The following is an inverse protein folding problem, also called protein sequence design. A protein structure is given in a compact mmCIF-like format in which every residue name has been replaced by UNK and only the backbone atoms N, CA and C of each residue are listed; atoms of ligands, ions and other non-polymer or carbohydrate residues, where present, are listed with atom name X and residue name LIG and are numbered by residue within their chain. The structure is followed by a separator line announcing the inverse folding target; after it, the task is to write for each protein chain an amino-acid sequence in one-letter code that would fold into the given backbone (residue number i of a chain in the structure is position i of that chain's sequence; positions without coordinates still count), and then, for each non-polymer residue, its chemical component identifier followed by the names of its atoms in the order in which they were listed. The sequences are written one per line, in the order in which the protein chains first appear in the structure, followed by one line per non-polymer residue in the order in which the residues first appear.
data_IF_440689097747
#
_entry.id   IF_440689097747
#
_cell.length_a   1.000
_cell.length_b   1.000
_cell.length_c   1.000
_cell.angle_alpha   90.00
_cell.angle_beta   90.00
_cell.angle_gamma   90.00
#
_symmetry.space_group_name_H-M   'P 1'
#
loop_
_entity.id
_entity.type
_entity.pdbx_description
1 polymer ?
#
# COMPACT_ATOMS: atom_id res chain seq x y z
N UNK A 1 -11.58 -20.60 7.38
CA UNK A 1 -11.45 -19.64 8.18
C UNK A 1 -11.84 -18.42 8.38
N UNK A 2 -12.73 -17.93 9.17
CA UNK A 2 -14.18 -16.85 9.01
C UNK A 2 -13.51 -15.57 9.79
N UNK A 3 -13.57 -14.53 9.07
CA UNK A 3 -13.35 -13.43 9.32
C UNK A 3 -13.94 -12.04 8.95
N UNK A 4 -15.22 -12.65 8.65
CA UNK A 4 -16.43 -11.99 8.80
C UNK A 4 -16.66 -11.02 9.84
N UNK A 5 -17.19 -9.45 9.63
CA UNK A 5 -17.01 -8.49 10.76
C UNK A 5 -16.09 -7.86 10.77
N UNK A 6 -14.95 -8.28 10.38
CA UNK A 6 -13.40 -7.69 11.17
C UNK A 6 -13.20 -6.75 10.37
N UNK A 7 -12.19 -5.65 10.73
CA UNK A 7 -11.94 -4.50 10.21
C UNK A 7 -10.68 -4.72 9.62
N UNK A 8 -10.04 -4.23 8.53
CA UNK A 8 -8.86 -4.34 8.16
C UNK A 8 -8.14 -2.99 8.09
N UNK A 9 -7.28 -2.81 9.22
CA UNK A 9 -6.62 -1.44 9.13
C UNK A 9 -5.56 -1.72 9.56
N UNK A 10 -4.34 -2.87 9.74
CA UNK A 10 -2.89 -2.90 9.41
C UNK A 10 -3.04 -4.57 9.19
N UNK A 11 -1.88 -4.88 8.36
CA UNK A 11 -1.66 -6.33 8.34
C UNK A 11 -1.09 -7.15 9.90
N UNK A 12 -1.31 -5.95 10.93
CA UNK A 12 -0.70 -6.12 12.17
C UNK A 12 -1.64 -7.29 12.91
N UNK A 13 -2.68 -6.66 12.93
CA UNK A 13 -3.87 -7.27 13.32
C UNK A 13 -4.33 -8.93 12.63
N UNK A 14 -3.42 -9.57 11.66
CA UNK A 14 -3.70 -10.49 11.02
C UNK A 14 -2.62 -11.89 11.35
N UNK A 15 -2.95 -12.85 11.55
CA UNK A 15 -1.61 -13.68 11.48
C UNK A 15 -1.23 -14.15 9.91
N UNK A 16 -0.27 -14.99 9.51
CA UNK A 16 0.21 -15.12 8.37
C UNK A 16 -0.83 -15.99 7.72
N UNK A 17 -1.11 -17.09 8.15
CA UNK A 17 -2.46 -17.59 7.76
C UNK A 17 -3.54 -17.00 7.16
N UNK A 18 -4.28 -15.80 7.45
CA UNK A 18 -4.99 -15.22 7.84
C UNK A 18 -4.75 -13.76 6.18
N UNK A 19 -3.55 -13.83 6.09
CA UNK A 19 -3.10 -13.62 5.18
C UNK A 19 -2.54 -13.95 3.80
N UNK A 20 -2.12 -15.43 3.72
CA UNK A 20 -2.49 -16.19 3.07
C UNK A 20 -4.00 -16.37 2.35
N UNK A 21 -4.89 -16.45 3.38
CA UNK A 21 -6.08 -17.03 2.94
C UNK A 21 -6.64 -15.20 1.93
N UNK A 22 -6.26 -14.23 2.75
CA UNK A 22 -6.80 -13.03 1.99
C UNK A 22 -5.97 -13.38 -0.09
N UNK A 23 -4.89 -13.50 -0.23
CA UNK A 23 -4.11 -13.65 -0.92
C UNK A 23 -4.47 -14.55 -1.93
N UNK A 24 -4.85 -15.88 -1.29
CA UNK A 24 -5.81 -17.17 -2.08
C UNK A 24 -6.83 -16.82 -2.62
N UNK A 25 -8.05 -15.76 -1.75
CA UNK A 25 -9.13 -15.59 -1.65
C UNK A 25 -9.20 -14.47 -3.41
N UNK A 26 -8.13 -13.52 -3.75
CA UNK A 26 -7.77 -12.78 -4.52
C UNK A 26 -7.39 -13.38 -5.47
N UNK A 27 -6.84 -14.30 -5.59
CA UNK A 27 -6.41 -15.10 -7.01
C UNK A 27 -7.53 -15.94 -7.62
N UNK A 28 -8.45 -16.40 -6.96
CA UNK A 28 -9.60 -17.14 -7.21
C UNK A 28 -10.27 -15.99 -7.80
N UNK A 29 -11.16 -14.30 -7.10
CA UNK A 29 -11.70 -13.81 -7.49
C UNK A 29 -11.15 -13.47 -8.77
N UNK A 30 -9.66 -13.64 -8.67
CA UNK A 30 -8.82 -12.22 -10.56
C UNK A 30 -9.09 -13.28 -11.12
N UNK A 31 -9.10 -14.96 -11.17
CA UNK A 31 -9.07 -15.96 -12.51
C UNK A 31 -10.85 -15.54 -12.67
N UNK A 32 -11.84 -15.64 -11.05
CA UNK A 32 -13.15 -15.79 -12.03
C UNK A 32 -13.75 -14.46 -12.91
N UNK A 33 -12.90 -13.24 -12.14
CA UNK A 33 -13.55 -11.44 -13.32
C UNK A 33 -12.19 -11.97 -15.25
N UNK A 34 -11.45 -12.76 -14.96
CA UNK A 34 -10.81 -12.66 -16.17
C UNK A 34 -11.37 -14.06 -17.06
N UNK A 35 -12.28 -14.68 -16.65
CA UNK A 35 -13.42 -16.04 -17.19
C UNK A 35 -14.82 -15.43 -17.22
N UNK A 36 -15.11 -14.00 -16.87
CA UNK A 36 -16.05 -13.57 -16.87
C UNK A 36 -17.11 -14.22 -15.77
N UNK A 37 -16.59 -14.97 -14.97
CA UNK A 37 -17.97 -15.37 -13.98
C UNK A 37 -18.72 -14.62 -13.54
N UNK A 38 -20.14 -14.56 -12.83
CA UNK A 38 -20.91 -13.88 -12.11
C UNK A 38 -19.78 -14.13 -11.01
N UNK A 39 -19.98 -12.70 -9.88
CA UNK A 39 -19.93 -12.52 -8.83
C UNK A 39 -20.75 -11.49 -7.92
N UNK A 40 -21.50 -11.88 -7.64
CA UNK A 40 -22.78 -11.29 -6.96
C UNK A 40 -23.29 -11.24 -5.70
N UNK A 41 -22.23 -12.40 -5.00
CA UNK A 41 -22.45 -12.67 -3.33
C UNK A 41 -23.15 -11.85 -2.50
N UNK A 42 -22.75 -10.22 -2.94
CA UNK A 42 -23.03 -9.16 -2.06
C UNK A 42 -24.38 -8.40 -2.73
N UNK A 43 -25.01 -8.62 -3.59
CA UNK A 43 -26.07 -7.81 -4.32
C UNK A 43 -27.23 -7.60 -3.10
N UNK A 44 -27.24 -5.75 -3.54
CA UNK A 44 -28.14 -5.26 -2.53
C UNK A 44 -26.90 -4.51 -1.40
N UNK A 45 -26.40 -5.05 -1.40
CA UNK A 45 -25.46 -4.26 -0.17
C UNK A 45 -24.75 -2.99 -0.56
N UNK A 46 -24.40 -2.46 0.22
CA UNK A 46 -23.53 -0.77 -0.02
C UNK A 46 -22.81 -0.82 0.63
N UNK A 47 -21.29 0.50 0.17
CA UNK A 47 -20.46 0.91 1.01
C UNK A 47 -20.39 1.97 1.16
N UNK A 48 -19.74 2.85 1.70
CA UNK A 48 -19.11 4.26 1.93
C UNK A 48 -17.33 4.22 2.05
N UNK A 49 -17.13 5.19 0.96
CA UNK A 49 -16.21 5.11 0.47
C UNK A 49 -15.64 6.72 1.29
N UNK A 50 -14.63 6.77 2.23
CA UNK A 50 -14.52 8.47 2.62
C UNK A 50 -12.96 8.76 2.34
N UNK A 51 -13.28 9.59 1.58
CA UNK A 51 -11.69 9.86 1.20
C UNK A 51 -11.54 12.01 2.12
N UNK A 52 -10.22 11.62 2.68
CA UNK A 52 -9.93 12.87 2.99
C UNK A 52 -8.56 13.29 2.16
N UNK A 53 -7.76 12.64 1.74
CA UNK A 53 -6.62 12.21 0.59
C UNK A 53 -7.21 12.07 -0.25
N UNK A 54 -7.48 12.95 -1.78
CA UNK A 54 -8.04 12.07 -3.13
C UNK A 54 -6.89 11.03 -3.24
N UNK A 55 -7.12 9.70 -4.52
CA UNK A 55 -6.56 8.95 -4.93
C UNK A 55 -7.17 8.41 -5.84
N UNK A 56 -6.98 8.23 -7.38
CA UNK A 56 -7.63 7.82 -8.48
C UNK A 56 -7.85 6.15 -8.55
N UNK A 57 -6.17 5.79 -8.03
CA UNK A 57 -6.58 4.11 -7.74
C UNK A 57 -7.02 3.59 -6.69
N UNK A 58 -6.86 4.03 -5.22
CA UNK A 58 -7.67 3.57 -4.22
C UNK A 58 -8.84 3.33 -4.69
N UNK A 59 -9.48 4.68 -5.26
CA UNK A 59 -10.98 4.83 -5.42
C UNK A 59 -11.46 3.73 -6.62
N UNK A 60 -10.64 3.78 -7.69
CA UNK A 60 -11.53 2.98 -9.18
C UNK A 60 -11.54 1.54 -8.50
N UNK A 61 -10.19 1.33 -7.38
CA UNK A 61 -10.32 -0.58 -7.09
C UNK A 61 -11.12 -0.82 -6.30
N UNK A 62 -12.05 0.27 -5.17
CA UNK A 62 -12.74 -0.20 -4.06
C UNK A 62 -14.52 0.06 -4.84
N UNK A 63 -14.31 0.93 -5.89
CA UNK A 63 -15.30 1.05 -6.90
C UNK A 63 -15.65 -0.23 -7.88
N UNK A 64 -14.38 -0.92 -8.17
CA UNK A 64 -15.15 -1.95 -9.39
C UNK A 64 -15.26 -3.51 -8.49
N UNK A 65 -14.07 -2.75 -7.57
CA UNK A 65 -14.24 -5.04 -6.48
C UNK A 65 -15.56 -4.67 -6.09
N UNK A 66 -16.22 -3.66 -5.72
CA UNK A 66 -17.57 -3.65 -5.02
C UNK A 66 -18.64 -3.66 -6.13
N UNK A 67 -18.45 -3.36 -7.39
CA UNK A 67 -19.57 -3.57 -8.55
C UNK A 67 -19.21 -4.88 -9.22
N UNK A 68 -18.19 -5.56 -8.83
CA UNK A 68 -17.95 -6.97 -8.86
C UNK A 68 -19.03 -7.74 -8.24
N UNK A 69 -18.67 -7.44 -7.02
CA UNK A 69 -19.16 -8.00 -6.11
C UNK A 69 -21.06 -8.01 -5.80
N UNK A 70 -21.47 -6.78 -6.65
CA UNK A 70 -22.87 -6.65 -7.19
C UNK A 70 -23.29 -5.72 -5.80
N UNK A 71 -22.67 -4.68 -4.93
CA UNK A 71 -22.64 -3.87 -4.18
C UNK A 71 -22.54 -2.32 -4.75
N UNK A 72 -23.97 -1.72 -4.10
CA UNK A 72 -23.57 -0.04 -4.44
C UNK A 72 -22.15 0.34 -3.82
N UNK A 73 -21.89 1.76 -4.25
CA UNK A 73 -20.83 2.26 -3.80
C UNK A 73 -21.53 4.15 -3.65
N UNK A 74 -20.91 4.61 -2.22
CA UNK A 74 -21.34 6.05 -2.52
C UNK A 74 -19.84 6.36 -1.80
N UNK A 75 -19.43 7.34 -2.73
CA UNK A 75 -18.22 8.42 -2.10
C UNK A 75 -18.32 9.46 -1.96
N UNK A 76 -17.40 9.56 -1.08
CA UNK A 76 -18.02 10.94 0.32
C UNK A 76 -15.96 11.61 -0.54
N UNK A 77 -16.28 12.28 -0.76
CA UNK A 77 -14.92 13.28 -1.24
C UNK A 77 -14.74 14.57 0.00
N UNK A 78 -13.47 15.15 0.27
CA UNK A 78 -13.16 16.01 0.87
C UNK A 78 -13.67 17.23 1.03
N UNK A 79 -14.35 17.51 0.07
CA UNK A 79 -15.60 18.89 0.23
C UNK A 79 -17.15 18.75 0.17
N UNK A 80 -17.33 17.06 0.38
CA UNK A 80 -18.77 16.78 0.58
C UNK A 80 -18.62 16.34 1.77
N UNK A 81 -17.98 16.03 2.62
CA UNK A 81 -18.05 15.46 4.02
C UNK A 81 -17.95 16.62 4.62
N UNK A 82 -18.24 16.19 6.04
CA UNK A 82 -18.35 16.91 7.10
C UNK A 82 -17.81 16.58 8.47
N UNK A 83 -17.51 15.20 8.06
CA UNK A 83 -16.11 14.62 8.97
C UNK A 83 -15.33 15.27 9.63
N UNK A 84 -15.23 15.17 11.30
CA UNK A 84 -14.10 16.06 12.31
C UNK A 84 -14.33 17.91 11.72
N UNK A 85 -15.46 18.06 10.94
CA UNK A 85 -15.39 19.69 11.06
C UNK A 85 -16.76 20.43 12.12
N UNK A 86 -17.99 19.58 11.57
CA UNK A 86 -19.26 19.79 12.45
C UNK A 86 -19.79 18.89 12.94
N UNK A 87 -19.38 16.96 13.19
CA UNK A 87 -19.46 16.01 13.33
C UNK A 87 -18.40 15.42 13.63
N UNK A 88 -18.15 14.65 15.16
CA UNK A 88 -17.16 13.47 15.37
C UNK A 88 -17.37 12.57 14.67
N UNK A 89 -15.98 12.32 14.83
CA UNK A 89 -15.66 11.02 13.42
C UNK A 89 -16.75 9.79 14.58
N UNK A 90 -16.83 9.77 14.96
CA UNK A 90 -17.73 8.68 16.11
C UNK A 90 -19.41 8.70 15.51
N UNK A 91 -19.48 10.01 15.28
CA UNK A 91 -21.05 10.33 15.32
C UNK A 91 -21.16 9.84 14.04
N UNK A 92 -20.17 10.30 12.87
CA UNK A 92 -20.16 10.31 11.75
C UNK A 92 -20.14 8.62 11.63
N UNK A 93 -18.99 8.02 12.06
CA UNK A 93 -18.89 5.88 12.14
C UNK A 93 -20.61 5.57 12.89
N UNK A 94 -21.07 5.90 13.45
CA UNK A 94 -22.69 5.35 13.75
C UNK A 94 -23.98 5.71 12.91
N UNK A 95 -23.73 6.60 12.12
CA UNK A 95 -24.75 6.99 11.12
C UNK A 95 -24.49 6.59 9.64
N UNK A 96 -22.69 6.10 9.38
CA UNK A 96 -22.98 5.74 8.25
C UNK A 96 -22.88 4.29 8.59
N UNK A 97 -22.28 3.48 9.68
CA UNK A 97 -22.59 2.06 9.93
C UNK A 97 -23.79 1.25 10.48
N UNK A 98 -25.26 2.55 10.08
CA UNK A 98 -26.86 1.99 10.18
C UNK A 98 -27.34 2.12 8.90
N UNK A 99 -26.39 2.71 7.61
CA UNK A 99 -26.50 3.27 6.28
C UNK A 99 -26.23 2.22 5.42
N UNK A 100 -24.83 1.88 5.73
CA UNK A 100 -24.03 0.78 4.67
C UNK A 100 -23.38 -0.04 5.46
N UNK A 101 -23.33 -1.39 4.99
CA UNK A 101 -22.47 -2.46 4.83
C UNK A 101 -21.21 -2.57 5.64
N UNK A 102 -20.36 -1.57 4.63
CA UNK A 102 -18.83 -1.39 5.20
C UNK A 102 -18.47 -0.17 4.70
N UNK A 103 -17.50 0.10 5.45
CA UNK A 103 -16.80 1.76 5.18
C UNK A 103 -15.01 1.87 4.98
N UNK A 104 -15.06 2.30 3.73
CA UNK A 104 -13.24 2.48 3.54
C UNK A 104 -13.13 3.79 4.18
N UNK A 105 -11.68 4.17 4.59
CA UNK A 105 -11.31 5.58 5.06
C UNK A 105 -10.30 5.48 4.55
N UNK A 106 -9.89 7.00 3.94
CA UNK A 106 -8.19 7.56 3.33
C UNK A 106 -7.98 8.61 3.94
N UNK A 107 -7.17 8.62 4.77
CA UNK A 107 -6.82 9.74 5.15
C UNK A 107 -5.56 9.98 5.90
N UNK A 108 -5.74 10.63 6.83
CA UNK A 108 -4.72 11.35 7.69
C UNK A 108 -3.65 10.27 8.68
N UNK A 109 -4.28 10.90 9.86
CA UNK A 109 -4.24 9.99 10.94
C UNK A 109 -4.51 8.82 11.21
N UNK A 110 -3.52 7.26 11.58
CA UNK A 110 -4.44 6.03 11.95
C UNK A 110 -5.16 6.19 12.51
N UNK A 111 -5.26 7.24 13.78
CA UNK A 111 -6.71 7.12 15.30
C UNK A 111 -7.72 7.63 14.57
N UNK A 112 -7.87 7.95 13.25
CA UNK A 112 -9.03 8.14 12.56
C UNK A 112 -10.39 7.21 12.19
N UNK A 113 -9.09 6.15 11.12
CA UNK A 113 -9.58 5.19 10.78
C UNK A 113 -9.90 4.14 12.66
N UNK A 114 -8.94 4.13 12.96
CA UNK A 114 -9.58 3.10 14.34
C UNK A 114 -10.96 4.29 15.04
N UNK A 115 -10.57 5.34 15.39
CA UNK A 115 -12.31 5.64 15.86
C UNK A 115 -13.32 5.12 14.97
N UNK A 116 -13.40 5.36 13.66
CA UNK A 116 -14.39 5.11 12.75
C UNK A 116 -14.68 3.43 13.14
N UNK A 117 -13.42 2.45 12.84
CA UNK A 117 -13.78 1.29 13.08
C UNK A 117 -13.85 0.85 14.54
N UNK A 118 -13.97 1.39 15.58
CA UNK A 118 -14.98 1.30 16.95
C UNK A 118 -15.94 1.95 17.07
N UNK A 119 -16.87 2.30 16.28
CA UNK A 119 -18.19 2.79 16.44
C UNK A 119 -18.72 2.44 15.23
N UNK A 120 -18.24 2.44 14.31
CA UNK A 120 -19.66 1.80 12.91
C UNK A 120 -19.88 0.71 13.10
N UNK A 121 -19.85 -0.60 13.70
CA UNK A 121 -20.76 -1.58 14.13
C UNK A 121 -20.60 -2.33 12.91
N UNK A 122 -19.96 -2.05 12.03
CA UNK A 122 -19.33 -2.57 10.47
C UNK A 122 -18.32 -2.94 10.13
N UNK A 123 -17.68 -3.59 9.44
CA UNK A 123 -16.22 -3.77 8.84
C UNK A 123 -15.56 -2.23 8.51
N UNK A 124 -14.47 -1.58 8.73
CA UNK A 124 -13.73 -0.54 8.32
C UNK A 124 -12.28 -1.07 7.30
N UNK A 125 -12.32 -0.14 6.42
CA UNK A 125 -11.34 -0.94 5.52
C UNK A 125 -10.24 0.10 5.43
N UNK A 126 -9.17 0.14 5.72
CA UNK A 126 -7.92 1.35 5.77
C UNK A 126 -7.64 0.84 4.25
N UNK A 127 -8.14 2.46 3.31
CA UNK A 127 -7.13 2.34 1.98
C UNK A 127 -6.21 3.26 2.25
N UNK A 128 -5.54 3.93 3.14
CA UNK A 128 -4.33 4.41 3.33
C UNK A 128 -4.75 5.69 4.55
N UNK A 129 -3.45 5.49 5.82
CA UNK A 129 -3.00 6.37 6.61
C UNK A 129 -1.95 6.78 7.09
N UNK A 130 -1.40 7.97 7.07
CA UNK A 130 0.36 8.25 7.21
C UNK A 130 0.92 6.98 7.63
N UNK A 131 0.64 6.37 8.67
CA UNK A 131 1.44 5.44 9.64
C UNK A 131 1.32 4.12 8.42
N UNK A 132 -0.13 3.33 7.59
CA UNK A 132 -0.50 2.02 7.24
C UNK A 132 -1.20 2.56 5.57
N UNK A 133 -0.73 1.44 4.76
CA UNK A 133 -1.15 1.33 3.69
C UNK A 133 -1.47 -0.44 3.81
N UNK A 134 -2.64 -0.87 4.48
CA UNK A 134 -2.51 -2.41 4.18
C UNK A 134 -3.19 -3.18 3.04
N UNK A 135 -3.95 -2.54 2.14
CA UNK A 135 -4.41 -2.64 1.06
C UNK A 135 -3.31 -2.58 -0.25
N UNK A 136 -2.54 -1.64 -0.01
CA UNK A 136 -1.50 -1.64 -1.06
C UNK A 136 -0.43 -2.99 -0.40
N UNK A 137 -0.08 -3.58 0.52
CA UNK A 137 0.25 -4.44 0.88
C UNK A 137 -0.03 -6.15 0.28
N UNK A 138 -1.16 -6.37 0.21
CA UNK A 138 -1.70 -7.76 -0.29
C UNK A 138 -1.67 -7.56 -1.80
N UNK A 139 -1.57 -6.31 -2.61
CA UNK A 139 -1.47 -6.18 -3.93
C UNK A 139 0.10 -6.88 -4.26
N UNK A 140 0.70 -5.91 -3.25
CA UNK A 140 2.14 -5.97 -3.51
C UNK A 140 2.81 -7.75 -3.33
N UNK A 141 2.47 -8.09 -2.15
CA UNK A 141 2.63 -9.57 -2.06
C UNK A 141 2.19 -10.52 -3.01
N UNK A 142 1.10 -9.82 -3.80
CA UNK A 142 0.24 -11.45 -5.00
C UNK A 142 1.01 -10.75 -6.43
N UNK A 143 1.49 -9.05 -6.53
CA UNK A 143 2.16 -9.37 -7.30
C UNK A 143 3.90 -9.83 -7.26
N UNK A 144 4.28 -10.19 -6.27
CA UNK A 144 5.20 -10.55 -5.90
C UNK A 144 5.64 -12.38 -6.17
N UNK A 145 4.31 -12.67 -5.33
CA UNK A 145 3.97 -14.11 -5.88
C UNK A 145 3.86 -14.42 -7.11
N UNK A 146 3.24 -13.56 -8.07
CA UNK A 146 2.95 -14.20 -9.41
C UNK A 146 4.07 -13.84 -9.90
N UNK A 147 5.12 -12.85 -9.95
CA UNK A 147 6.48 -13.08 -10.29
C UNK A 147 7.77 -14.20 -9.72
N UNK A 148 7.84 -14.65 -8.61
CA UNK A 148 8.52 -15.71 -8.45
C UNK A 148 8.00 -16.78 -7.88
N UNK A 149 6.71 -17.23 -8.07
CA UNK A 149 6.13 -18.08 -7.51
C UNK A 149 5.75 -18.08 -6.15
N UNK A 150 6.18 -17.70 -5.47
CA UNK A 150 6.88 -17.79 -3.74
C UNK A 150 7.18 -16.52 -3.00
N UNK A 151 6.63 -16.78 -1.80
CA UNK A 151 7.06 -14.86 -1.03
C UNK A 151 7.91 -15.31 0.32
N UNK A 152 8.08 -16.50 0.55
CA UNK A 152 9.15 -16.95 1.58
C UNK A 152 10.84 -16.97 1.30
N UNK A 153 11.75 -16.39 1.72
CA UNK A 153 13.03 -16.14 1.02
C UNK A 153 13.25 -15.28 0.19
N UNK A 154 11.87 -14.30 -0.52
CA UNK A 154 12.21 -13.06 -0.97
C UNK A 154 12.93 -11.99 -0.59
N UNK A 155 13.35 -11.16 -0.78
CA UNK A 155 14.47 -9.92 -0.72
C UNK A 155 14.25 -9.15 -0.87
N UNK A 156 12.91 -8.16 -0.41
CA UNK A 156 12.53 -6.86 -0.53
C UNK A 156 13.71 -5.85 -0.19
N UNK A 157 13.98 -4.72 -0.94
CA UNK A 157 14.85 -3.59 -0.31
C UNK A 157 13.88 -2.27 -0.79
N UNK A 158 13.49 -1.61 0.30
CA UNK A 158 12.50 -0.20 0.27
C UNK A 158 14.09 0.71 0.39
N UNK A 159 14.09 1.70 -0.77
CA UNK A 159 14.97 2.76 -1.02
C UNK A 159 14.09 4.15 -0.77
N UNK A 160 14.42 4.85 0.29
CA UNK A 160 13.66 6.16 0.42
C UNK A 160 13.15 6.66 1.46
N UNK A 161 12.07 7.41 2.21
CA UNK A 161 11.61 7.42 3.40
C UNK A 161 10.95 6.51 3.86
N UNK A 162 11.26 5.64 4.93
CA UNK A 162 10.88 4.36 5.70
C UNK A 162 10.29 4.52 6.51
N UNK A 163 10.05 5.75 7.30
CA UNK A 163 8.91 6.15 8.50
C UNK A 163 8.05 6.24 8.55
N UNK A 164 7.33 6.39 7.13
CA UNK A 164 5.86 6.19 6.59
C UNK A 164 4.81 4.99 6.42
N UNK A 165 4.11 5.21 5.92
CA UNK A 165 2.90 4.36 5.69
C UNK A 165 3.21 3.49 4.66
N UNK A 166 4.48 3.46 3.76
CA UNK A 166 4.67 2.29 3.32
C UNK A 166 5.91 1.62 3.42
N UNK A 167 7.09 2.26 4.14
CA UNK A 167 8.27 1.55 5.10
C UNK A 167 7.50 0.83 5.58
N UNK A 168 6.75 1.39 6.81
CA UNK A 168 6.07 0.85 7.79
C UNK A 168 5.14 -0.32 7.45
N UNK A 169 4.35 -0.50 6.37
CA UNK A 169 3.51 -1.52 5.93
C UNK A 169 4.43 -2.74 5.32
N UNK A 170 5.26 -2.41 4.77
CA UNK A 170 6.06 -3.68 3.79
C UNK A 170 6.92 -4.08 4.67
N UNK A 171 7.51 -3.43 5.45
CA UNK A 171 8.44 -4.21 7.00
C UNK A 171 7.29 -5.30 7.37
N UNK A 172 6.34 -4.92 8.18
CA UNK A 172 5.10 -5.86 8.52
C UNK A 172 4.73 -6.87 7.57
N UNK A 173 4.32 -6.35 6.13
CA UNK A 173 4.13 -7.73 5.29
C UNK A 173 5.22 -8.67 5.15
N UNK A 174 6.17 -8.04 4.93
CA UNK A 174 7.43 -9.51 4.58
C UNK A 174 7.69 -9.68 5.74
N UNK A 175 7.98 -9.04 6.81
CA UNK A 175 8.54 -10.05 8.49
C UNK A 175 7.05 -11.13 8.85
N UNK A 176 5.56 -11.18 8.31
CA UNK A 176 5.28 -11.53 8.50
C UNK A 176 5.16 -12.83 7.09
N UNK A 177 5.32 -12.71 6.21
CA UNK A 177 5.28 -13.94 4.97
C UNK A 177 6.27 -14.49 5.06
N UNK A 178 7.55 -14.46 5.87
CA UNK A 178 8.85 -15.24 5.76
C UNK A 178 9.90 -14.33 4.66
N UNK A 179 9.73 -13.05 4.11
CA UNK A 179 10.60 -12.24 3.76
C UNK A 179 11.58 -11.68 4.59
N UNK A 180 12.85 -11.42 3.79
CA UNK A 180 13.64 -10.55 4.12
C UNK A 180 13.64 -9.03 3.68
N UNK A 181 12.90 -8.15 4.89
CA UNK A 181 13.26 -6.46 4.06
C UNK A 181 13.97 -6.14 4.99
N UNK A 182 14.68 -4.95 3.80
CA UNK A 182 15.49 -4.31 4.06
C UNK A 182 15.48 -2.98 3.52
N UNK A 183 15.39 -2.02 4.59
CA UNK A 183 14.78 -0.33 4.45
C UNK A 183 16.65 0.55 4.47
N UNK A 184 16.73 0.69 3.02
CA UNK A 184 18.27 1.30 2.25
C UNK A 184 17.97 2.74 2.08
N UNK A 185 18.16 3.64 3.16
CA UNK A 185 18.03 5.26 3.50
C UNK A 185 18.94 6.05 4.56
N UNK A 186 18.66 6.91 4.17
CA UNK A 186 19.97 8.13 5.11
C UNK A 186 18.91 7.27 7.05
N UNK A 187 20.16 7.68 8.17
CA UNK A 187 19.54 6.81 9.53
C UNK A 187 18.31 7.54 9.78
N UNK A 188 17.93 8.61 9.97
CA UNK A 188 17.06 9.49 10.08
C UNK A 188 16.11 9.25 9.29
N UNK A 189 15.84 8.55 8.11
CA UNK A 189 14.50 7.48 7.75
C UNK A 189 14.37 6.38 8.02
N UNK A 190 14.79 6.36 8.92
CA UNK A 190 14.73 4.52 9.50
C UNK A 190 12.91 4.63 10.13
N UNK A 191 12.29 3.22 9.93
CA UNK A 191 11.42 2.78 10.51
C UNK A 191 11.49 3.36 12.58
N UNK A 192 10.44 3.66 12.74
CA UNK A 192 10.47 3.54 14.07
C UNK A 192 10.77 2.07 14.97
N UNK A 193 11.97 2.25 15.91
CA UNK A 193 12.59 1.54 17.13
C UNK A 193 11.49 0.39 16.93
N UNK A 194 10.29 0.93 17.48
CA UNK A 194 9.51 -0.03 17.89
C UNK A 194 9.03 -1.19 17.60
N UNK A 195 8.20 -0.51 16.14
CA UNK A 195 7.86 -1.61 15.23
C UNK A 195 8.84 -2.06 14.69
N UNK A 196 10.21 -1.74 14.13
CA UNK A 196 11.47 -2.47 14.14
C UNK A 196 11.45 -4.28 14.87
N UNK A 197 11.36 -3.69 16.44
CA UNK A 197 11.05 -4.82 17.07
C UNK A 197 10.22 -5.85 17.06
N UNK A 198 9.09 -4.93 16.89
CA UNK A 198 7.84 -6.43 16.38
C UNK A 198 7.96 -7.04 15.15
N UNK A 199 8.62 -6.15 14.43
CA UNK A 199 8.75 -6.67 12.92
C UNK A 199 9.42 -7.96 13.25
N UNK A 200 10.76 -7.79 13.83
CA UNK A 200 12.14 -9.02 14.19
C UNK A 200 11.29 -10.15 15.06
N UNK A 201 10.83 -9.89 16.09
CA UNK A 201 9.73 -10.79 16.68
C UNK A 201 8.64 -11.78 15.32
N UNK A 202 8.11 -11.19 14.50
CA UNK A 202 7.39 -11.38 13.51
C UNK A 202 8.28 -12.31 12.80
N UNK A 203 9.45 -11.62 12.26
CA UNK A 203 10.71 -12.15 11.46
C UNK A 203 11.27 -13.81 11.88
N UNK A 204 11.17 -13.83 13.46
CA UNK A 204 11.78 -14.50 13.80
C UNK A 204 10.72 -16.32 13.81
N UNK A 205 9.53 -16.03 13.56
CA UNK A 205 8.68 -16.86 13.61
C UNK A 205 8.34 -17.45 12.30
N UNK A 206 7.95 -16.29 11.72
CA UNK A 206 8.02 -16.43 9.74
C UNK A 206 9.25 -16.79 9.47
N UNK A 207 10.88 -16.93 9.34
CA UNK A 207 11.69 -17.36 8.87
C UNK A 207 12.10 -16.23 8.02
N UNK A 208 11.88 -15.26 8.22
CA UNK A 208 12.27 -13.76 7.71
C UNK A 208 13.36 -13.18 8.43
N UNK A 209 13.39 -11.73 7.76
CA UNK A 209 14.69 -11.18 8.71
C UNK A 209 14.09 -9.73 8.34
N UNK A 210 14.89 -8.22 9.33
CA UNK A 210 14.53 -7.06 9.00
C UNK A 210 16.23 -6.46 8.70
N UNK A 211 16.58 -5.77 7.88
CA UNK A 211 18.01 -4.88 7.90
C UNK A 211 17.58 -3.72 7.60
N UNK A 212 18.53 -2.53 8.03
CA UNK A 212 18.69 -1.13 8.31
C UNK A 212 19.90 -0.90 7.39
N UNK A 213 20.08 -0.43 6.29
CA UNK A 213 21.23 -0.21 5.80
C UNK A 213 21.37 1.39 5.20
N UNK A 214 22.34 1.81 5.66
CA UNK A 214 22.90 3.25 4.87
C UNK A 214 23.57 3.25 3.59
N UNK A 215 24.32 1.94 3.18
CA UNK A 215 24.71 1.49 1.86
C UNK A 215 24.08 1.04 0.61
N UNK A 216 23.73 1.79 0.48
CA UNK A 216 23.52 1.47 -0.82
C UNK A 216 23.36 -0.06 -1.62
N UNK A 217 24.97 -0.41 -1.48
CA UNK A 217 25.68 -1.59 -2.78
C UNK A 217 25.09 -2.52 -1.51
N UNK A 218 25.44 -2.42 -0.37
CA UNK A 218 24.84 -3.35 0.90
C UNK A 218 23.51 -3.65 0.54
N UNK A 219 22.76 -2.51 0.73
CA UNK A 219 21.11 -2.75 0.37
C UNK A 219 20.61 -3.51 -1.02
N UNK A 220 21.25 -2.98 -1.72
CA UNK A 220 20.51 -3.60 -3.05
C UNK A 220 21.10 -5.03 -3.57
N UNK A 221 22.41 -5.31 -2.82
CA UNK A 221 22.63 -7.14 -3.09
C UNK A 221 21.86 -8.38 -2.90
N UNK A 222 21.77 -8.59 -3.97
CA UNK A 222 21.11 -10.03 -4.36
C UNK A 222 19.70 -9.53 -3.87
N UNK A 223 19.73 -8.83 -4.08
CA UNK A 223 17.49 -8.19 -3.81
C UNK A 223 17.27 -8.84 -4.77
N UNK A 224 15.59 -9.56 -4.56
CA UNK A 224 14.42 -9.87 -5.71
C UNK A 224 13.64 -8.76 -6.05
N UNK A 225 13.48 -8.01 -5.00
CA UNK A 225 12.97 -6.98 -5.25
C UNK A 225 13.18 -5.50 -4.73
N UNK A 226 13.47 -4.34 -5.75
CA UNK A 226 13.26 -2.38 -5.56
C UNK A 226 11.94 -2.10 -5.34
N UNK A 227 12.05 -2.31 -4.17
CA UNK A 227 10.97 -1.12 -3.94
C UNK A 227 11.44 1.00 -3.50
N UNK A 228 10.34 1.48 -4.10
CA UNK A 228 10.38 2.73 -4.05
C UNK A 228 8.72 3.54 -3.41
N UNK A 229 9.30 4.94 -3.34
CA UNK A 229 7.81 5.56 -3.07
C UNK A 229 8.46 6.64 -2.97
N UNK A 230 7.47 7.49 -3.94
CA UNK A 230 7.82 9.78 -3.92
C UNK A 230 8.56 10.06 -2.48
N UNK A 231 9.25 11.03 -3.15
CA UNK A 231 10.46 11.56 -1.43
C UNK A 231 9.37 12.37 -1.13
N UNK A 232 7.84 13.41 -1.52
CA UNK A 232 7.72 14.27 -1.05
C UNK A 232 6.27 13.40 -1.34
N UNK A 233 5.39 13.42 0.04
CA UNK A 233 3.58 12.76 -0.17
C UNK A 233 3.02 13.96 -0.39
N UNK A 234 1.94 13.70 -0.76
CA UNK A 234 0.89 15.12 -1.27
C UNK A 234 0.26 15.63 0.33
N UNK A 235 0.39 16.92 -0.25
CA UNK A 235 0.12 17.51 1.17
C UNK A 235 0.73 17.99 2.38
N UNK A 236 2.41 17.79 1.90
CA UNK A 236 4.04 18.42 2.93
C UNK A 236 4.09 19.51 1.72
N UNK A 237 4.58 19.93 2.59
CA UNK A 237 5.15 21.82 2.27
C UNK A 237 6.10 21.87 1.34
N UNK A 238 6.13 22.57 0.74
CA UNK A 238 7.27 23.40 -0.48
C UNK A 238 8.38 22.77 0.19
N UNK A 239 8.55 23.57 1.42
CA UNK A 239 10.05 23.32 2.43
C UNK A 239 10.89 22.54 2.40
N UNK A 240 10.15 21.23 2.23
CA UNK A 240 10.51 20.15 2.64
C UNK A 240 11.29 19.51 1.40
N UNK A 241 11.08 19.75 0.17
CA UNK A 241 11.05 19.28 -1.02
C UNK A 241 12.91 19.22 -1.18
N UNK A 242 13.51 20.41 -0.44
CA UNK A 242 14.61 20.49 -1.10
C UNK A 242 15.65 19.58 -0.19
N UNK A 243 15.01 19.63 1.49
CA UNK A 243 16.10 18.52 1.87
C UNK A 243 15.51 16.99 1.82
N UNK A 244 14.45 16.62 1.41
CA UNK A 244 14.41 15.20 1.11
C UNK A 244 15.06 15.08 -0.21
N UNK A 245 14.93 15.74 -1.54
CA UNK A 245 16.07 15.75 -2.15
C UNK A 245 17.05 15.13 -2.00
N UNK A 246 17.89 16.64 -1.48
CA UNK A 246 19.44 16.16 -0.97
C UNK A 246 19.53 14.74 -0.15
N UNK A 247 18.95 14.69 0.93
CA UNK A 247 18.90 13.60 1.48
C UNK A 247 18.40 11.79 0.48
N UNK A 248 17.35 11.61 -0.33
CA UNK A 248 17.45 11.02 -1.08
C UNK A 248 17.79 10.50 -2.40
N UNK A 249 18.68 11.55 -2.64
CA UNK A 249 18.94 11.40 -3.96
C UNK A 249 19.88 10.39 -4.67
N UNK A 250 21.05 10.00 -3.31
CA UNK A 250 21.80 8.51 -3.34
C UNK A 250 20.89 7.69 -3.19
N UNK A 251 19.61 7.68 -3.00
CA UNK A 251 18.75 6.44 -2.68
C UNK A 251 18.09 6.29 -4.01
N UNK A 252 18.04 7.04 -5.06
CA UNK A 252 17.20 6.58 -6.14
C UNK A 252 17.67 5.45 -7.29
N UNK A 253 16.35 4.64 -7.29
CA UNK A 253 16.54 3.23 -8.04
C UNK A 253 16.80 3.61 -9.33
N UNK A 254 17.98 3.65 -9.82
CA UNK A 254 18.70 3.55 -11.11
C UNK A 254 19.41 2.16 -11.74
N UNK A 255 19.93 2.48 -13.11
CA UNK A 255 20.18 1.24 -13.66
C UNK A 255 21.28 0.47 -12.74
N UNK A 256 22.22 1.45 -11.94
CA UNK A 256 23.25 0.91 -10.74
C UNK A 256 22.94 0.21 -9.91
N UNK A 257 21.61 0.35 -9.35
CA UNK A 257 21.34 -0.54 -8.20
C UNK A 257 20.52 -2.08 -8.58
N UNK A 258 19.83 -1.49 -10.15
CA UNK A 258 19.31 -2.82 -10.40
C UNK A 258 20.09 -3.86 -10.78
N UNK A 259 21.35 -3.21 -11.52
CA UNK A 259 22.40 -3.96 -11.71
C UNK A 259 23.21 -4.90 -10.84
N UNK A 260 23.24 -4.54 -9.37
CA UNK A 260 23.28 -4.50 -8.16
C UNK A 260 22.61 -5.78 -7.58
N UNK A 261 21.63 -6.18 -7.86
CA UNK A 261 20.19 -7.19 -7.31
C UNK A 261 20.35 -8.39 -7.99
N UNK A 262 19.59 -9.22 -7.71
CA UNK A 262 20.02 -10.22 -8.98
C UNK A 262 19.54 -10.46 -10.10
N UNK A 263 19.74 -10.97 -11.06
CA UNK A 263 19.38 -10.73 -12.53
C UNK A 263 18.50 -10.73 -12.90
N UNK A 264 17.35 -11.65 -11.92
CA UNK A 264 15.68 -11.55 -12.34
C UNK A 264 14.66 -10.79 -11.82
N UNK A 265 15.92 -9.85 -10.50
CA UNK A 265 15.04 -8.70 -9.88
C UNK A 265 14.01 -7.91 -10.44
N UNK A 266 13.22 -7.38 -10.12
CA UNK A 266 12.26 -6.28 -10.16
C UNK A 266 11.95 -4.84 -9.96
N UNK A 267 11.81 -4.75 -10.22
CA UNK A 267 11.56 -3.41 -9.39
C UNK A 267 9.69 -2.99 -9.54
N UNK A 268 9.28 -2.13 -8.29
CA UNK A 268 8.27 -1.89 -7.77
C UNK A 268 7.77 -1.23 -6.99
N UNK A 269 6.78 -0.32 -7.66
CA UNK A 269 6.48 1.26 -6.71
C UNK A 269 4.96 0.95 -6.82
N UNK A 270 4.16 1.70 -5.70
CA UNK A 270 2.82 1.90 -5.13
C UNK A 270 2.29 3.00 -6.30
N UNK A 271 3.12 3.64 -7.17
CA UNK A 271 2.37 5.15 -7.93
C UNK A 271 1.85 6.05 -6.74
N UNK A 272 1.70 7.36 -7.57
CA UNK A 272 2.60 7.95 -8.46
C UNK A 272 3.82 7.68 -8.58
N UNK A 273 4.39 7.76 -9.51
CA UNK A 273 6.40 7.69 -9.72
C UNK A 273 6.26 9.60 -10.19
N UNK A 274 8.00 10.00 -9.92
CA UNK A 274 8.23 11.03 -10.85
C UNK A 274 9.81 10.51 -11.27
N UNK A 275 9.43 9.74 -12.47
CA UNK A 275 10.19 8.92 -13.12
C UNK A 275 10.45 10.34 -14.95
N UNK A 276 9.41 10.94 -15.04
CA UNK A 276 9.57 11.66 -16.27
C UNK A 276 9.38 13.69 -16.11
N UNK A 277 8.97 14.33 -16.82
CA UNK A 277 8.34 15.79 -17.13
C UNK A 277 7.02 15.83 -17.61
N UNK A 278 6.31 14.05 -17.82
CA UNK A 278 4.95 15.04 -18.61
C UNK A 278 4.28 15.11 -17.48
N UNK A 279 4.26 15.29 -16.30
CA UNK A 279 3.22 15.46 -15.02
C UNK A 279 3.24 17.44 -14.97
N UNK A 280 2.62 17.94 -14.46
CA UNK A 280 2.64 19.42 -14.44
C UNK A 280 3.84 19.16 -12.58
N UNK A 281 3.77 18.38 -11.93
CA UNK A 281 4.62 18.67 -10.84
C UNK A 281 5.91 17.93 -10.96
N UNK A 282 6.10 17.49 -12.30
CA UNK A 282 7.55 17.13 -12.48
C UNK A 282 8.13 18.29 -12.96
N UNK A 283 7.34 18.51 -14.30
CA UNK A 283 7.71 20.08 -14.67
C UNK A 283 7.68 21.29 -14.02
N UNK A 284 7.24 21.49 -12.67
CA UNK A 284 7.77 22.35 -11.67
C UNK A 284 8.93 21.87 -11.06
N UNK A 285 8.82 20.76 -9.96
CA UNK A 285 10.01 20.40 -9.41
C UNK A 285 11.30 20.60 -10.48
N UNK A 286 11.21 20.66 -11.67
CA UNK A 286 12.54 20.24 -12.87
C UNK A 286 13.00 21.87 -12.99
N UNK A 287 11.90 22.89 -13.02
CA UNK A 287 12.19 24.71 -13.23
C UNK A 287 12.40 25.01 -11.52
N UNK A 288 12.15 24.21 -10.42
CA UNK A 288 12.68 24.89 -9.41
C UNK A 288 14.07 24.04 -9.10
N UNK A 289 14.59 23.07 -9.36
CA UNK A 289 15.59 21.74 -8.98
C UNK A 289 15.78 21.52 -9.61
N UNK A 290 15.69 21.50 -11.27
CA UNK A 290 16.74 21.26 -12.06
C UNK A 290 16.67 19.65 -12.30
N UNK A 291 15.58 19.09 -11.69
CA UNK A 291 15.97 17.05 -12.11
C UNK A 291 14.84 17.00 -12.73
N UNK A 292 14.78 15.80 -13.68
CA UNK A 292 13.98 15.33 -14.40
C UNK A 292 13.38 13.61 -14.57
N UNK A 293 13.96 13.16 -13.20
CA UNK A 293 13.58 12.35 -12.81
C UNK A 293 13.99 12.12 -11.33
N UNK A 294 13.15 11.67 -10.31
CA UNK A 294 13.46 11.28 -8.84
C UNK A 294 13.89 10.21 -8.07
N UNK A 295 12.94 9.68 -7.44
CA UNK A 295 13.05 8.31 -7.22
C UNK A 295 13.45 7.30 -7.76
N UNK A 296 13.00 7.18 -8.89
CA UNK A 296 13.33 6.10 -9.91
C UNK A 296 13.62 6.82 -11.26
N UNK A 297 14.60 6.00 -12.35
CA UNK A 297 14.87 6.60 -13.23
C UNK A 297 13.74 6.14 -14.58
N UNK A 298 13.55 6.91 -15.32
CA UNK A 298 12.82 6.56 -16.54
C UNK A 298 13.02 5.35 -17.45
N UNK A 299 14.56 5.06 -17.26
CA UNK A 299 14.94 3.72 -18.05
C UNK A 299 14.30 2.76 -17.47
N UNK A 300 14.72 2.84 -15.70
CA UNK A 300 14.08 1.92 -14.86
C UNK A 300 12.96 1.49 -14.88
N UNK A 301 11.97 2.45 -14.73
CA UNK A 301 10.57 2.82 -14.64
C UNK A 301 9.82 2.08 -15.81
N UNK A 302 10.42 2.34 -17.27
CA UNK A 302 9.71 1.67 -18.46
C UNK A 302 10.17 0.21 -18.68
N UNK A 303 11.73 -0.03 -18.27
CA UNK A 303 11.84 -1.90 -18.32
C UNK A 303 11.05 -2.30 -17.27
N UNK A 304 10.46 -1.92 -16.21
CA UNK A 304 9.59 -2.85 -15.47
C UNK A 304 8.22 -2.34 -15.07
N UNK A 305 7.84 -1.56 -16.11
CA UNK A 305 6.57 -0.96 -16.43
C UNK A 305 4.65 -2.11 -16.23
N UNK A 306 5.54 -3.37 -16.50
CA UNK A 306 4.69 -4.15 -16.16
C UNK A 306 4.37 -4.71 -15.19
N UNK A 307 5.16 -5.22 -14.16
CA UNK A 307 5.61 -5.28 -12.72
C UNK A 307 4.38 -3.77 -12.15
N UNK A 308 4.48 -3.21 -12.39
CA UNK A 308 4.44 -1.71 -11.82
C UNK A 308 2.59 -1.47 -12.00
N UNK A 309 2.70 -1.95 -13.11
CA UNK A 309 1.11 -1.84 -13.22
C UNK A 309 0.21 -2.94 -13.37
N UNK A 310 0.85 -4.33 -13.21
CA UNK A 310 -0.01 -5.35 -12.43
C UNK A 310 -0.06 -5.39 -11.56
N UNK A 311 1.16 -4.69 -10.48
CA UNK A 311 0.61 -4.13 -8.86
C UNK A 311 -0.12 -3.39 -8.61
N UNK A 312 -0.50 -2.67 -9.38
CA UNK A 312 -1.53 -1.48 -9.45
C UNK A 312 -3.22 -2.19 -10.18
N UNK A 313 -2.73 -3.22 -10.96
CA UNK A 313 -3.87 -3.95 -11.08
C UNK A 313 -4.54 -4.79 -9.71
N UNK A 314 -3.41 -5.62 -9.06
CA UNK A 314 -3.94 -6.44 -8.01
C UNK A 314 -4.28 -5.51 -7.07
N UNK A 315 -4.51 -4.53 -6.94
CA UNK A 315 -4.97 -3.70 -5.86
C UNK A 315 -6.50 -3.88 -5.82
N UNK A 316 -7.12 -4.44 -7.09
CA UNK A 316 -8.40 -3.97 -7.32
C UNK A 316 -8.97 -5.67 -7.03
N UNK A 317 -8.07 -6.25 -7.22
CA UNK A 317 -8.23 -7.83 -6.83
C UNK A 317 -8.54 -8.04 -5.26
N UNK A 318 -7.10 -7.38 -4.36
CA UNK A 318 -6.52 -7.68 -3.18
C UNK A 318 -7.94 -7.30 -2.41
N UNK A 319 -8.33 -6.19 -2.60
CA UNK A 319 -9.11 -5.02 -2.27
C UNK A 319 -10.55 -5.66 -2.10
N UNK A 320 -11.35 -6.29 -3.21
CA UNK A 320 -12.01 -7.08 -3.62
C UNK A 320 -12.12 -8.62 -2.53
N UNK A 321 -10.94 -9.36 -2.26
CA UNK A 321 -11.23 -10.39 -1.42
C UNK A 321 -10.98 -9.79 -0.33
N UNK A 322 -10.27 -8.64 0.41
CA UNK A 322 -10.80 -8.02 1.34
C UNK A 322 -12.26 -7.73 2.22
N UNK A 323 -12.79 -7.01 1.24
CA UNK A 323 -14.29 -7.24 1.00
C UNK A 323 -15.04 -8.43 1.25
N UNK A 324 -14.82 -9.25 0.40
CA UNK A 324 -15.19 -10.55 0.16
C UNK A 324 -15.11 -11.33 1.26
N UNK A 325 -14.16 -11.63 2.01
CA UNK A 325 -13.74 -12.02 3.40
C UNK A 325 -14.43 -11.56 5.00
N UNK A 326 -13.92 -10.17 4.67
CA UNK A 326 -14.71 -9.47 5.94
C UNK A 326 -16.10 -9.06 6.12
N UNK A 327 -16.46 -8.79 4.81
CA UNK A 327 -18.41 -8.71 4.91
C UNK A 327 -19.33 -9.87 5.32
N UNK A 328 -20.32 -9.43 6.41
CA UNK A 328 -21.17 -10.61 6.95
C UNK A 328 -21.49 -10.75 6.22
N UNK A 329 -22.29 -12.15 5.68
CA UNK A 329 -23.41 -12.73 4.68
C UNK A 329 -24.59 -13.12 5.07
#
# INVERSE_FOLDING_TARGET
MNLQGRNFLTLKDFTSEEIRYFLDTAKDLKEKKKNHVPMKEFEGRNIALIFEKTSTRTRCSFEVAAHDLGMGVTYLDPSGSQIGKKESIADTARVLGRMFDGIEYRGFGQEIVEELAEYAGVPVWNGLTNEYHPTQMLADLLTIEEQFGHLEGIRLTYMGDARYNMGNSLMIACSKMGMHFTACAPKEYFPNKELVALCEEYAKTSGGSITLTEDVKEGTKDADVLYTDVWVSMGEPDEVWKERIEALSPYQINKAAMDNAKENAVFMHCLPAFHDLKTKIGKEIHEKYGLTEMEVTDEVFEKYADAVFREAENRMHTIKAVMYVTLPR
#
